data_IF_373880698233
#
_entry.id   IF_373880698233
#
_cell.length_a   1.000
_cell.length_b   1.000
_cell.length_c   1.000
_cell.angle_alpha   90.00
_cell.angle_beta   90.00
_cell.angle_gamma   90.00
#
_symmetry.space_group_name_H-M   'P 1'
#
loop_
_entity.id
_entity.type
_entity.pdbx_description
1 polymer ?
#
# COMPACT_ATOMS: atom_id res chain seq x y z
N UNK A 1 -1.05 -13.30 6.75
CA UNK A 1 -2.21 -12.17 6.08
C UNK A 1 -1.82 -11.48 5.42
N UNK A 2 -2.58 -10.46 4.46
CA UNK A 2 -2.27 -9.70 3.77
C UNK A 2 -1.84 -8.13 4.29
N UNK A 3 -2.30 -7.80 4.89
CA UNK A 3 -1.39 -6.48 5.89
C UNK A 3 -0.20 -6.50 6.01
N UNK A 4 -0.33 -7.75 7.12
CA UNK A 4 0.99 -8.32 7.59
C UNK A 4 2.28 -8.43 6.65
N UNK A 5 2.35 -9.28 5.31
CA UNK A 5 2.68 -9.71 4.18
C UNK A 5 3.28 -8.21 3.34
N UNK A 6 2.43 -7.28 3.20
CA UNK A 6 2.66 -6.11 2.98
C UNK A 6 3.27 -5.34 3.87
N UNK A 7 3.37 -5.17 4.88
CA UNK A 7 4.32 -4.32 5.82
C UNK A 7 5.17 -5.10 5.68
N UNK A 8 5.57 -6.34 5.88
CA UNK A 8 6.92 -6.86 5.57
C UNK A 8 7.41 -6.68 4.55
N UNK A 9 7.23 -6.85 3.32
CA UNK A 9 7.63 -6.77 1.84
C UNK A 9 8.12 -4.96 1.82
N UNK A 10 7.26 -4.04 2.29
CA UNK A 10 8.05 -2.60 2.66
C UNK A 10 9.00 -2.20 3.57
N UNK A 11 9.07 -3.18 4.57
CA UNK A 11 9.99 -2.74 5.57
C UNK A 11 11.30 -3.71 5.06
N UNK A 12 11.44 -4.75 4.27
CA UNK A 12 12.81 -5.70 3.92
C UNK A 12 13.41 -4.49 2.93
N UNK A 13 12.53 -3.77 1.79
CA UNK A 13 12.97 -3.04 0.76
C UNK A 13 13.70 -1.54 0.60
N UNK A 14 12.61 -1.10 1.94
CA UNK A 14 12.88 0.47 1.84
C UNK A 14 13.08 0.60 3.28
N UNK A 15 13.75 1.55 3.99
CA UNK A 15 14.02 2.04 5.27
C UNK A 15 13.09 2.79 5.77
N UNK A 16 12.37 2.22 6.91
CA UNK A 16 11.02 2.66 7.00
C UNK A 16 10.61 3.12 8.71
N UNK A 17 10.68 4.44 8.93
CA UNK A 17 10.69 4.86 10.66
C UNK A 17 9.54 4.37 11.21
N UNK A 18 8.42 4.46 10.32
CA UNK A 18 6.95 4.12 10.93
C UNK A 18 6.20 3.63 9.93
N UNK A 19 5.02 3.03 10.01
CA UNK A 19 4.17 2.75 8.93
C UNK A 19 3.00 2.07 9.49
N UNK A 20 2.10 2.69 9.11
CA UNK A 20 0.53 2.51 9.25
C UNK A 20 -0.12 1.89 7.96
N UNK A 21 -0.61 0.50 8.15
CA UNK A 21 -1.78 0.31 6.93
C UNK A 21 -3.07 -0.15 7.36
N UNK A 22 -4.10 0.51 6.53
CA UNK A 22 -5.25 0.30 6.79
C UNK A 22 -6.14 -0.23 5.71
N UNK A 23 -7.14 -0.96 6.33
CA UNK A 23 -8.32 -1.83 5.61
C UNK A 23 -9.34 -0.89 4.98
N UNK A 24 -9.53 -0.64 4.25
CA UNK A 24 -10.81 0.42 3.75
C UNK A 24 -11.52 -0.31 2.77
N UNK A 25 -11.64 -1.52 2.98
CA UNK A 25 -12.61 -2.10 2.14
C UNK A 25 -13.86 -1.91 2.54
N UNK A 26 -14.24 -1.86 3.30
CA UNK A 26 -15.63 -1.65 4.00
C UNK A 26 -15.92 -0.20 3.48
N UNK A 27 -15.71 0.74 2.97
CA UNK A 27 -15.70 1.68 2.32
C UNK A 27 -16.36 1.92 0.72
N UNK A 28 -16.41 0.73 0.14
CA UNK A 28 -16.47 0.07 -0.84
C UNK A 28 -17.20 -1.02 -1.09
N UNK A 29 -18.45 -1.99 0.04
CA UNK A 29 -18.62 -3.15 -0.33
C UNK A 29 -19.81 -3.03 -0.89
N UNK A 30 -20.48 -1.57 -0.88
CA UNK A 30 -21.56 -1.62 -1.64
C UNK A 30 -21.24 -1.10 -3.13
N UNK A 31 -20.78 -0.94 -3.55
CA UNK A 31 -19.95 0.14 -4.75
C UNK A 31 -20.41 -1.16 -5.86
N UNK A 32 -20.77 -0.68 -6.83
CA UNK A 32 -21.04 -1.28 -8.14
C UNK A 32 -19.79 -1.81 -8.85
N UNK A 33 -19.44 -2.94 -8.74
CA UNK A 33 -17.90 -3.88 -9.44
C UNK A 33 -16.91 -4.24 -8.56
N UNK A 34 -17.89 -4.00 -6.67
CA UNK A 34 -16.92 -4.40 -6.12
C UNK A 34 -16.81 -6.26 -6.05
N UNK A 35 -15.23 -6.39 -6.15
CA UNK A 35 -14.54 -7.70 -5.93
C UNK A 35 -14.68 -7.91 -4.15
N UNK A 36 -14.89 -8.98 -4.25
CA UNK A 36 -15.56 -9.57 -2.53
C UNK A 36 -13.77 -10.27 -1.88
N UNK A 37 -13.00 -10.30 -3.02
CA UNK A 37 -11.91 -10.87 -2.79
C UNK A 37 -10.60 -10.25 -2.73
N UNK A 38 -10.88 -8.60 -3.04
CA UNK A 38 -9.53 -7.56 -3.11
C UNK A 38 -9.93 -6.25 -2.46
N UNK A 39 -8.80 -6.41 -1.79
CA UNK A 39 -9.14 -5.11 -0.82
C UNK A 39 -8.60 -4.03 -0.87
N UNK A 40 -9.28 -2.51 -0.46
CA UNK A 40 -9.02 -1.22 -0.67
C UNK A 40 -8.15 -1.01 0.34
N UNK A 41 -6.70 -0.29 0.27
CA UNK A 41 -5.52 -0.56 1.29
C UNK A 41 -5.29 1.31 1.01
N UNK A 42 -4.54 1.54 2.63
CA UNK A 42 -4.08 3.51 3.02
C UNK A 42 -3.07 3.00 3.38
N UNK A 43 -1.80 3.30 3.08
CA UNK A 43 -0.74 2.93 3.82
C UNK A 43 -0.16 4.61 4.29
N UNK A 44 0.23 4.82 5.02
CA UNK A 44 1.19 6.07 5.68
C UNK A 44 2.20 5.44 6.31
N UNK A 45 3.18 6.19 5.70
CA UNK A 45 4.33 5.84 5.55
C UNK A 45 5.57 6.75 6.18
N UNK A 46 6.16 6.93 7.26
CA UNK A 46 6.99 7.76 7.52
C UNK A 46 8.68 7.38 6.92
N UNK A 47 9.23 7.55 5.99
CA UNK A 47 10.47 7.57 5.69
C UNK A 47 11.18 8.38 5.23
N UNK A 48 12.90 8.60 5.77
CA UNK A 48 13.54 9.62 5.07
C UNK A 48 13.94 9.07 3.61
N UNK A 49 14.10 8.11 3.07
CA UNK A 49 14.27 7.44 2.39
C UNK A 49 13.32 7.55 1.13
N UNK A 50 12.26 8.13 1.71
CA UNK A 50 11.11 7.93 0.15
C UNK A 50 10.97 9.74 0.35
N UNK A 51 10.70 10.24 1.43
CA UNK A 51 10.73 11.44 1.24
C UNK A 51 11.97 12.01 0.54
N UNK A 52 13.13 11.84 0.17
CA UNK A 52 14.52 12.17 -0.70
C UNK A 52 13.37 12.11 -2.19
N UNK A 53 12.66 11.23 -3.12
CA UNK A 53 11.89 11.43 -3.86
C UNK A 53 10.84 12.15 -3.56
N UNK A 54 10.94 12.64 -5.35
CA UNK A 54 9.35 13.23 -5.53
C UNK A 54 8.27 12.12 -5.54
N UNK A 55 6.90 12.63 -5.24
CA UNK A 55 6.14 12.30 -4.92
C UNK A 55 6.08 10.26 -5.59
N UNK A 56 6.07 11.04 -7.42
CA UNK A 56 5.63 9.84 -8.57
C UNK A 56 6.69 8.66 -8.53
N UNK A 57 7.89 9.45 -8.53
CA UNK A 57 9.33 8.30 -7.86
C UNK A 57 8.43 7.22 -6.29
N UNK A 58 8.84 7.94 -5.74
CA UNK A 58 7.81 7.20 -4.00
C UNK A 58 6.80 6.41 -4.21
N UNK A 59 5.70 6.66 -5.36
CA UNK A 59 4.75 5.93 -5.32
C UNK A 59 4.84 4.30 -6.16
N UNK A 60 6.10 4.83 -7.41
CA UNK A 60 6.06 4.05 -8.10
C UNK A 60 7.19 2.69 -7.47
N UNK A 61 8.06 3.11 -7.17
CA UNK A 61 8.89 1.82 -5.61
C UNK A 61 7.84 1.47 -5.09
N UNK A 62 6.96 1.63 -4.21
CA UNK A 62 6.01 0.95 -3.28
C UNK A 62 4.72 -0.17 -4.59
N UNK A 63 4.93 0.42 -5.38
CA UNK A 63 3.89 -0.12 -6.43
C UNK A 63 4.88 -1.40 -7.01
N UNK A 64 6.24 -0.94 -7.35
CA UNK A 64 6.94 -2.06 -7.52
C UNK A 64 7.00 -3.64 -6.50
N UNK A 65 7.35 -2.86 -5.70
CA UNK A 65 7.25 -3.74 -4.57
C UNK A 65 6.21 -4.77 -4.23
N UNK A 66 5.36 -4.10 -4.33
CA UNK A 66 3.97 -4.59 -4.27
C UNK A 66 3.15 -5.42 -5.66
N UNK A 67 3.73 -5.41 -6.82
CA UNK A 67 2.99 -5.42 -7.68
C UNK A 67 2.59 -6.86 -7.70
N UNK A 68 2.94 -7.67 -7.07
CA UNK A 68 2.54 -9.04 -6.93
C UNK A 68 0.71 -9.17 -6.13
N UNK A 69 1.43 -8.73 -4.98
CA UNK A 69 -0.43 -8.05 -4.20
C UNK A 69 -1.44 -7.48 -5.02
N UNK A 70 -0.58 -6.04 -5.62
CA UNK A 70 -1.36 -5.34 -6.74
C UNK A 70 -2.39 -5.83 -7.81
N UNK A 71 -1.66 -7.17 -8.40
CA UNK A 71 -2.28 -8.20 -9.10
C UNK A 71 -3.90 -9.04 -8.63
N UNK A 72 -3.18 -9.27 -7.24
CA UNK A 72 -3.66 -10.77 -7.38
C UNK A 72 -4.81 -10.20 -5.98
N UNK A 73 -4.34 -9.40 -4.93
CA UNK A 73 -5.02 -9.24 -4.03
C UNK A 73 -5.98 -7.86 -3.32
N UNK A 74 -5.11 -6.61 -3.77
CA UNK A 74 -5.29 -4.70 -3.76
C UNK A 74 -6.10 -4.72 -5.36
N UNK A 75 -6.98 -4.31 -4.77
CA UNK A 75 -8.30 -3.53 -5.97
C UNK A 75 -7.50 -1.76 -6.17
N UNK A 76 -7.50 -1.31 -5.17
CA UNK A 76 -6.96 0.04 -4.66
C UNK A 76 -5.85 0.24 -3.69
N UNK A 77 -4.88 1.25 -3.57
CA UNK A 77 -3.98 1.46 -3.02
C UNK A 77 -3.85 3.07 -2.75
N UNK A 78 -4.24 3.69 -1.67
CA UNK A 78 -3.77 4.85 -1.32
C UNK A 78 -2.47 4.77 -0.12
N UNK A 79 -1.17 5.51 -0.93
CA UNK A 79 -0.14 6.18 -0.50
C UNK A 79 0.41 7.04 0.53
N UNK A 80 0.41 7.35 1.55
CA UNK A 80 0.57 9.02 2.08
C UNK A 80 2.21 8.52 2.63
N UNK A 81 2.86 9.65 2.45
CA UNK A 81 4.09 9.40 2.55
C UNK A 81 4.48 10.65 3.46
N UNK A 82 5.09 10.86 4.63
CA UNK A 82 4.93 11.64 6.00
C UNK A 82 6.88 11.63 5.93
#
# INVERSE_FOLDING_TARGET
ELITNVKKKIKKNINIENILIEDKTFLHKNHPGHESNKFHLKISIESEELKKLNKIDSNKKIYKILDKELKNHIHSLQILIN
#
